data_IF_504697758388
#
_entry.id   IF_504697758388
#
_cell.length_a   1.000
_cell.length_b   1.000
_cell.length_c   1.000
_cell.angle_alpha   90.00
_cell.angle_beta   90.00
_cell.angle_gamma   90.00
#
_symmetry.space_group_name_H-M   'P 1'
#
loop_
_entity.id
_entity.type
_entity.pdbx_description
1 polymer ?
#
# COMPACT_ATOMS: atom_id res chain seq x y z
N UNK A 1 -0.24 24.99 10.51
CA UNK A 1 -0.52 23.68 9.95
C UNK A 1 0.86 23.09 9.75
N UNK A 2 1.77 22.31 10.14
CA UNK A 2 2.88 21.74 9.91
C UNK A 2 2.42 20.45 8.23
N UNK A 3 2.91 21.18 6.96
CA UNK A 3 2.85 19.91 6.04
C UNK A 3 2.98 18.45 6.12
N UNK A 4 2.06 17.50 6.10
CA UNK A 4 2.53 16.14 6.29
C UNK A 4 4.10 15.95 5.94
N UNK A 5 4.29 16.65 4.56
CA UNK A 5 5.55 16.24 3.79
C UNK A 5 6.81 16.46 4.91
N UNK A 6 6.80 17.79 6.06
CA UNK A 6 7.54 18.07 6.84
C UNK A 6 7.55 17.55 8.11
N UNK A 7 6.35 16.48 8.00
CA UNK A 7 6.58 15.76 9.39
C UNK A 7 7.25 14.56 9.15
N UNK A 8 7.12 14.09 7.94
CA UNK A 8 7.67 12.89 7.18
C UNK A 8 9.23 13.03 6.74
N UNK A 9 9.84 14.27 6.47
CA UNK A 9 11.07 14.60 6.59
C UNK A 9 11.97 14.71 7.77
N UNK A 10 10.67 15.22 9.27
CA UNK A 10 12.01 15.11 9.73
C UNK A 10 12.28 13.70 10.64
N UNK A 11 11.00 12.81 11.12
CA UNK A 11 11.11 11.60 11.26
C UNK A 11 12.13 11.00 10.43
N UNK A 12 12.41 11.02 8.87
CA UNK A 12 13.88 10.12 8.53
C UNK A 12 14.52 10.90 8.37
N UNK A 13 14.77 12.39 8.48
CA UNK A 13 16.18 12.84 8.33
C UNK A 13 16.57 12.29 10.02
N UNK A 14 15.70 12.40 10.97
CA UNK A 14 16.13 11.77 12.33
C UNK A 14 16.69 10.68 12.22
N UNK A 15 16.22 9.77 11.99
CA UNK A 15 16.71 8.39 11.71
C UNK A 15 17.70 8.27 10.88
N UNK A 16 18.00 8.59 9.58
CA UNK A 16 19.11 9.27 8.93
C UNK A 16 19.90 9.57 10.01
N UNK A 17 20.18 10.35 10.27
CA UNK A 17 20.87 11.58 11.48
C UNK A 17 21.82 10.09 12.55
N UNK A 18 20.52 9.37 13.26
CA UNK A 18 20.91 8.61 13.58
C UNK A 18 22.25 7.44 13.26
N UNK A 19 21.34 6.73 12.35
CA UNK A 19 21.79 5.87 11.58
C UNK A 19 23.27 6.23 11.01
N UNK A 20 23.54 7.31 10.57
CA UNK A 20 24.66 8.13 10.55
C UNK A 20 26.05 8.17 11.33
N UNK A 21 25.13 8.11 12.77
CA UNK A 21 26.58 8.64 14.04
C UNK A 21 26.82 7.01 14.18
N UNK A 22 25.85 5.73 13.66
CA UNK A 22 26.21 4.60 14.04
C UNK A 22 27.27 4.65 12.85
N UNK A 23 27.56 4.74 11.40
CA UNK A 23 28.15 4.18 10.29
C UNK A 23 29.27 5.15 10.91
N UNK A 24 29.24 6.27 11.27
CA UNK A 24 30.57 7.09 11.30
C UNK A 24 31.59 7.03 12.74
N UNK A 25 31.06 5.66 13.07
CA UNK A 25 31.88 5.38 14.94
C UNK A 25 31.78 5.69 15.59
N UNK A 26 30.71 7.22 15.84
CA UNK A 26 30.93 8.33 16.45
C UNK A 26 30.28 7.76 17.45
N UNK A 27 29.75 6.84 18.15
CA UNK A 27 29.82 5.96 18.66
C UNK A 27 30.31 4.75 19.62
N UNK A 28 31.59 4.81 20.36
CA UNK A 28 32.07 3.69 20.84
C UNK A 28 31.06 2.51 21.23
N UNK A 29 30.72 2.14 20.75
CA UNK A 29 30.15 0.53 20.81
C UNK A 29 30.79 -0.33 20.57
N UNK A 30 31.49 -1.45 21.06
CA UNK A 30 32.40 -2.86 20.94
C UNK A 30 31.13 -3.69 20.26
N UNK A 31 30.84 -3.34 18.70
CA UNK A 31 30.82 -4.09 17.99
C UNK A 31 31.42 -4.99 17.59
N UNK A 32 30.97 -6.39 16.92
CA UNK A 32 31.31 -7.21 16.57
C UNK A 32 31.25 -7.16 15.13
N UNK A 33 32.24 -7.59 13.90
CA UNK A 33 32.31 -7.05 12.79
C UNK A 33 30.67 -7.65 12.02
N UNK A 34 30.33 -8.57 12.21
CA UNK A 34 29.13 -8.96 11.68
C UNK A 34 27.84 -7.84 12.24
N UNK A 35 27.69 -7.36 13.26
CA UNK A 35 26.74 -6.11 13.65
C UNK A 35 27.39 -5.29 12.81
N UNK A 36 28.66 -4.67 12.77
CA UNK A 36 29.17 -3.62 11.87
C UNK A 36 28.49 -3.64 10.26
N UNK A 37 28.63 -4.92 9.63
CA UNK A 37 28.19 -5.16 8.39
C UNK A 37 26.65 -5.01 8.26
N UNK A 38 26.09 -5.68 9.26
CA UNK A 38 24.36 -5.60 9.13
C UNK A 38 23.88 -3.82 9.50
N UNK A 39 24.33 -3.13 10.21
CA UNK A 39 24.27 -2.10 10.37
C UNK A 39 25.07 -0.68 9.43
N UNK A 40 25.58 -1.57 8.40
CA UNK A 40 26.00 -0.91 7.22
C UNK A 40 24.77 -1.39 6.17
N UNK A 41 23.92 -1.83 6.17
CA UNK A 41 23.42 -2.59 4.99
C UNK A 41 21.91 -2.33 5.66
N UNK A 42 21.58 -1.92 6.95
CA UNK A 42 20.22 -1.98 7.27
C UNK A 42 19.29 -1.23 6.51
N UNK A 43 19.52 0.00 5.64
CA UNK A 43 18.57 0.89 5.48
C UNK A 43 18.38 -0.15 4.05
N UNK A 44 18.88 -0.52 3.34
CA UNK A 44 18.74 -1.72 2.19
C UNK A 44 17.69 -2.50 2.51
N UNK A 45 17.67 -3.15 3.78
CA UNK A 45 17.20 -4.08 4.11
C UNK A 45 15.56 -3.56 4.46
N UNK A 46 15.84 -2.20 5.02
CA UNK A 46 14.35 -1.43 5.24
C UNK A 46 13.77 -1.70 4.38
N UNK A 47 14.13 -1.21 3.04
CA UNK A 47 13.62 -0.74 1.85
C UNK A 47 13.04 -2.30 1.24
N UNK A 48 13.73 -3.50 1.19
CA UNK A 48 13.60 -4.89 0.89
C UNK A 48 12.47 -5.14 1.57
N UNK A 49 12.55 -5.52 2.85
CA UNK A 49 11.10 -5.57 3.72
C UNK A 49 9.71 -4.81 3.09
N UNK A 50 10.37 -3.86 3.63
CA UNK A 50 8.93 -2.96 2.92
C UNK A 50 8.30 -2.97 1.74
N UNK A 51 9.23 -3.50 0.72
CA UNK A 51 8.92 -4.04 -0.80
C UNK A 51 8.19 -4.91 -0.59
N UNK A 52 8.40 -6.12 0.22
CA UNK A 52 8.20 -7.21 0.30
C UNK A 52 6.44 -7.21 0.76
N UNK A 53 6.59 -6.66 2.02
CA UNK A 53 5.21 -6.32 2.67
C UNK A 53 4.68 -5.94 1.90
N UNK A 54 4.96 -4.65 1.32
CA UNK A 54 3.72 -3.86 0.24
C UNK A 54 3.34 -4.62 -1.07
N UNK A 55 4.38 -5.39 -1.47
CA UNK A 55 3.67 -6.36 -2.52
C UNK A 55 2.75 -7.19 -2.01
N UNK A 56 2.95 -7.95 -0.87
CA UNK A 56 2.05 -9.14 -0.28
C UNK A 56 1.06 -8.67 0.35
N UNK A 57 0.66 -7.40 0.44
CA UNK A 57 0.01 -6.65 1.06
C UNK A 57 -1.26 -6.29 0.04
N UNK A 58 -0.56 -6.11 -1.41
CA UNK A 58 -1.23 -5.46 -2.64
C UNK A 58 -1.65 -6.63 -3.09
N UNK A 59 -1.11 -7.79 -3.53
CA UNK A 59 -1.53 -9.59 -3.89
C UNK A 59 -2.34 -9.83 -2.99
N UNK A 60 -2.57 -9.57 -1.86
CA UNK A 60 -3.68 -9.99 -1.14
C UNK A 60 -5.16 -9.55 -1.16
N UNK A 61 -4.33 -8.03 -0.89
CA UNK A 61 -5.96 -7.43 -1.32
C UNK A 61 -6.50 -7.27 -2.76
N UNK A 62 -5.62 -7.68 -4.04
CA UNK A 62 -6.11 -7.94 -5.32
C UNK A 62 -6.51 -9.75 -5.14
N UNK A 63 -6.32 -10.43 -4.81
CA UNK A 63 -6.51 -11.40 -4.54
C UNK A 63 -8.17 -11.71 -3.80
N UNK A 64 -8.45 -11.01 -2.96
CA UNK A 64 -9.56 -10.86 -1.80
C UNK A 64 -10.50 -9.99 -2.49
N UNK A 65 -10.19 -9.02 -3.45
CA UNK A 65 -11.57 -8.59 -4.42
C UNK A 65 -12.06 -9.16 -5.45
N UNK A 66 -11.87 -10.43 -5.69
CA UNK A 66 -12.81 -11.02 -6.52
C UNK A 66 -14.01 -11.13 -5.76
N UNK A 67 -14.99 -11.39 -4.74
CA UNK A 67 -15.67 -11.85 -4.38
C UNK A 67 -17.16 -10.73 -4.81
N UNK A 68 -16.80 -9.58 -5.70
CA UNK A 68 -17.98 -8.86 -6.73
C UNK A 68 -18.75 -9.17 -7.43
N UNK A 69 -19.26 -10.84 -6.96
CA UNK A 69 -20.32 -11.62 -7.49
C UNK A 69 -21.67 -11.60 -7.19
N UNK A 70 -21.39 -10.70 -5.87
CA UNK A 70 -22.45 -10.51 -5.39
C UNK A 70 -22.92 -9.20 -5.53
N UNK A 71 -22.07 -7.84 -5.80
CA UNK A 71 -22.46 -6.70 -5.87
C UNK A 71 -22.94 -6.67 -7.50
N UNK A 72 -22.44 -7.27 -8.62
CA UNK A 72 -22.72 -7.40 -9.97
C UNK A 72 -23.75 -8.14 -9.90
N UNK A 73 -24.20 -8.88 -9.33
CA UNK A 73 -25.75 -9.94 -9.57
C UNK A 73 -26.91 -8.55 -8.66
N UNK A 74 -26.57 -7.76 -7.57
CA UNK A 74 -27.28 -6.66 -7.51
C UNK A 74 -27.81 -5.64 -8.48
N UNK A 75 -26.24 -5.39 -9.10
CA UNK A 75 -26.24 -4.50 -10.01
C UNK A 75 -27.10 -5.12 -11.34
N UNK A 76 -26.90 -6.11 -11.43
CA UNK A 76 -27.73 -6.78 -12.81
C UNK A 76 -29.28 -6.32 -12.90
N UNK A 77 -29.49 -7.16 -11.27
CA UNK A 77 -31.00 -6.47 -10.95
C UNK A 77 -31.45 -5.77 -10.73
N UNK A 78 -30.73 -4.54 -10.45
CA UNK A 78 -30.90 -3.26 -10.37
C UNK A 78 -31.42 -2.78 -12.01
N UNK A 79 -30.62 -3.14 -12.93
CA UNK A 79 -30.64 -3.12 -14.40
C UNK A 79 -31.81 -3.52 -15.02
N UNK A 80 -32.06 -4.69 -14.27
CA UNK A 80 -33.25 -5.61 -15.04
C UNK A 80 -34.73 -4.60 -14.59
N UNK A 81 -35.08 -4.31 -13.24
CA UNK A 81 -36.02 -3.61 -12.64
C UNK A 81 -36.32 -2.28 -13.78
N UNK A 82 -35.02 -1.31 -13.91
CA UNK A 82 -34.87 0.06 -14.54
C UNK A 82 -35.33 -0.62 -16.39
N UNK A 83 -35.16 -1.62 -16.80
CA UNK A 83 -35.12 -2.06 -17.92
C UNK A 83 -37.04 -2.38 -18.16
N UNK A 84 -37.35 -2.57 -17.28
CA UNK A 84 -38.53 -3.32 -17.22
C UNK A 84 -39.77 -1.73 -16.95
N UNK A 85 -38.99 -1.10 -15.61
CA UNK A 85 -40.14 0.26 -15.65
C UNK A 85 -39.87 1.20 -17.21
N UNK A 86 -38.83 1.27 -18.17
CA UNK A 86 -38.71 1.91 -18.64
C UNK A 86 -39.43 1.25 -20.15
N UNK A 87 -39.43 0.40 -20.34
CA UNK A 87 -40.66 -0.57 -20.86
C UNK A 87 -42.13 -0.48 -20.80
N UNK A 88 -42.12 0.11 -19.43
CA UNK A 88 -43.62 0.07 -19.31
C UNK A 88 -44.34 1.71 -19.47
N UNK A 89 -43.28 2.29 -19.53
CA UNK A 89 -43.03 4.03 -19.66
C UNK A 89 -42.62 4.19 -21.47
N UNK A 90 -43.00 2.90 -22.17
CA UNK A 90 -42.95 3.19 -23.71
C UNK A 90 -41.54 2.84 -24.35
N UNK A 91 -40.83 2.79 -23.71
CA UNK A 91 -39.32 2.93 -24.42
C UNK A 91 -38.97 1.58 -25.19
N UNK A 92 -38.74 1.14 -26.01
CA UNK A 92 -38.61 -0.54 -26.65
C UNK A 92 -36.90 -0.18 -26.55
N UNK A 93 -36.03 -1.08 -26.47
CA UNK A 93 -34.60 -1.74 -26.23
C UNK A 93 -34.20 -2.41 -27.19
N UNK A 94 -33.15 -2.14 -27.95
CA UNK A 94 -32.98 -2.96 -28.78
C UNK A 94 -31.98 -3.98 -28.09
N UNK A 95 -31.87 -4.97 -28.45
CA UNK A 95 -30.98 -6.15 -28.06
C UNK A 95 -30.08 -6.49 -28.88
N UNK A 96 -29.15 -6.28 -29.09
CA UNK A 96 -27.74 -6.54 -29.77
C UNK A 96 -27.25 -7.56 -28.84
#
# INVERSE_FOLDING_TARGET
>A
MIPKLFQWLLGGGLFIAVWLAFVLEKVDIQLTEIQRTIVLISPLLAVGVFGVISALIVLYRVATFNDCKDAAKELQQQIKEAKEDLSRKGLKFEDT
#
